data_IF_306461505631
#
_entry.id   IF_306461505631
#
_cell.length_a   1.000
_cell.length_b   1.000
_cell.length_c   1.000
_cell.angle_alpha   90.00
_cell.angle_beta   90.00
_cell.angle_gamma   90.00
#
_symmetry.space_group_name_H-M   'P 1'
#
loop_
_entity.id
_entity.type
_entity.pdbx_description
1 polymer ?
#
# COMPACT_ATOMS: atom_id res chain seq x y z
N UNK A 1 -26.67 -15.50 12.12
CA UNK A 1 -25.34 -14.61 12.76
C UNK A 1 -24.66 -15.29 12.29
N UNK A 2 -23.50 -14.86 11.32
CA UNK A 2 -22.48 -15.23 10.71
C UNK A 2 -21.18 -14.44 12.16
N UNK A 3 -20.81 -15.44 12.64
CA UNK A 3 -19.23 -15.20 13.35
C UNK A 3 -17.99 -14.02 12.67
N UNK A 4 -17.88 -13.15 13.21
CA UNK A 4 -16.77 -12.20 12.48
C UNK A 4 -15.54 -13.37 12.90
N UNK A 5 -14.88 -13.53 11.28
CA UNK A 5 -14.02 -14.63 12.42
C UNK A 5 -12.38 -13.49 12.81
N UNK A 6 -12.44 -14.25 14.14
CA UNK A 6 -11.30 -13.23 14.79
C UNK A 6 -9.97 -13.38 13.63
N UNK A 7 -9.53 -12.06 12.86
CA UNK A 7 -8.50 -12.35 12.34
C UNK A 7 -7.24 -12.83 13.26
N UNK A 8 -5.82 -13.75 12.90
CA UNK A 8 -5.14 -14.67 13.30
C UNK A 8 -5.19 -14.13 14.76
N UNK A 9 -4.68 -14.91 15.70
CA UNK A 9 -4.24 -14.73 17.19
C UNK A 9 -2.94 -14.52 17.84
N UNK A 10 -2.87 -13.22 16.93
CA UNK A 10 -0.98 -12.35 16.35
C UNK A 10 -1.29 -11.52 18.11
N UNK A 11 -1.06 -11.56 18.80
CA UNK A 11 -1.41 -10.50 20.02
C UNK A 11 -0.35 -9.21 19.57
N UNK A 12 -0.62 -8.14 20.36
CA UNK A 12 -0.07 -6.85 19.99
C UNK A 12 1.45 -6.78 20.10
N UNK A 13 2.49 -7.69 20.48
CA UNK A 13 3.67 -7.49 20.56
C UNK A 13 4.71 -7.43 19.72
N UNK A 14 6.08 -7.18 20.10
CA UNK A 14 7.22 -7.55 19.19
C UNK A 14 7.31 -7.93 17.66
N UNK A 15 6.84 -9.17 18.07
CA UNK A 15 6.81 -10.14 17.32
C UNK A 15 5.84 -9.96 16.20
N UNK A 16 4.71 -9.27 16.16
CA UNK A 16 3.57 -9.54 15.29
C UNK A 16 3.91 -7.56 14.95
N UNK A 17 4.46 -6.81 15.24
CA UNK A 17 5.10 -5.45 15.08
C UNK A 17 6.21 -5.44 14.15
N UNK A 18 7.28 -6.98 14.08
CA UNK A 18 8.13 -7.48 13.54
C UNK A 18 7.92 -7.91 11.93
N UNK A 19 6.21 -8.63 11.89
CA UNK A 19 5.60 -9.61 11.02
C UNK A 19 4.98 -7.94 9.92
N UNK A 20 3.95 -7.27 10.67
CA UNK A 20 3.96 -6.18 10.10
C UNK A 20 5.15 -5.10 9.32
N UNK A 21 5.83 -4.82 10.38
CA UNK A 21 7.49 -4.46 9.31
C UNK A 21 7.46 -5.15 8.35
N UNK A 22 7.56 -6.33 7.90
CA UNK A 22 8.08 -7.55 6.80
C UNK A 22 7.30 -7.06 5.86
N UNK A 23 6.01 -7.27 6.26
CA UNK A 23 4.86 -7.07 5.04
C UNK A 23 4.83 -5.70 4.20
N UNK A 24 5.14 -4.76 4.99
CA UNK A 24 5.24 -3.22 4.89
C UNK A 24 6.47 -3.27 3.82
N UNK A 25 7.35 -4.45 4.05
CA UNK A 25 9.26 -4.59 3.46
C UNK A 25 8.45 -5.02 1.78
N UNK A 26 7.69 -5.62 2.06
CA UNK A 26 7.48 -6.27 0.91
C UNK A 26 7.05 -5.37 -0.28
N UNK A 27 6.67 -4.09 0.11
CA UNK A 27 6.47 -2.87 -1.05
C UNK A 27 7.88 -2.77 -1.80
N UNK A 28 9.11 -3.18 -1.56
CA UNK A 28 10.23 -2.53 -1.66
C UNK A 28 10.55 -3.58 -2.67
N UNK A 29 9.79 -4.84 -3.16
CA UNK A 29 10.12 -5.65 -4.08
C UNK A 29 8.77 -6.20 -4.76
N UNK A 30 7.50 -4.92 -4.88
CA UNK A 30 6.49 -4.80 -5.83
C UNK A 30 6.97 -3.85 -7.04
N UNK A 31 7.42 -4.16 -7.98
CA UNK A 31 7.01 -3.09 -9.22
C UNK A 31 6.32 -2.39 -9.54
N UNK A 32 5.97 -1.37 -9.71
CA UNK A 32 5.21 -0.56 -10.14
C UNK A 32 4.45 -1.44 -11.40
N UNK A 33 3.18 -1.82 -11.81
CA UNK A 33 2.87 -2.52 -12.42
C UNK A 33 2.67 -1.74 -14.18
N UNK A 34 2.17 -0.79 -13.63
CA UNK A 34 2.18 0.51 -15.49
C UNK A 34 3.64 0.32 -15.31
N UNK A 35 4.72 0.05 -15.21
CA UNK A 35 6.27 0.50 -15.71
C UNK A 35 6.35 -0.78 -16.37
N UNK A 36 6.13 -1.70 -15.91
CA UNK A 36 6.63 -3.48 -15.85
C UNK A 36 5.71 -3.75 -17.61
N UNK A 37 4.66 -3.21 -17.48
CA UNK A 37 3.97 -3.70 -18.62
C UNK A 37 4.21 -2.67 -20.01
N UNK A 38 5.20 -1.67 -19.71
CA UNK A 38 5.68 -0.85 -21.00
C UNK A 38 7.14 -1.21 -21.19
N UNK A 39 7.69 -2.42 -20.66
CA UNK A 39 8.61 -3.08 -20.42
C UNK A 39 10.05 -1.94 -20.06
N UNK A 40 9.83 -1.03 -19.18
CA UNK A 40 10.77 -0.23 -18.60
C UNK A 40 11.98 -0.95 -17.72
N UNK A 41 13.27 -1.29 -17.79
CA UNK A 41 14.20 -1.89 -17.54
C UNK A 41 14.31 -1.41 -15.93
N UNK A 42 14.33 -2.32 -15.02
CA UNK A 42 14.42 -1.98 -13.54
C UNK A 42 13.09 -0.73 -13.17
N UNK A 43 12.40 -0.96 -13.19
CA UNK A 43 11.14 -0.09 -12.67
C UNK A 43 11.07 0.32 -11.29
N UNK A 44 10.76 1.58 -10.59
CA UNK A 44 10.30 1.77 -9.17
C UNK A 44 9.64 0.63 -8.84
N UNK A 45 9.62 0.49 -7.55
CA UNK A 45 9.03 0.74 -6.34
C UNK A 45 7.73 1.13 -5.94
N UNK A 46 6.89 0.36 -5.26
CA UNK A 46 5.99 1.09 -4.72
C UNK A 46 6.36 1.99 -3.57
N UNK A 47 7.10 1.77 -2.83
CA UNK A 47 7.63 2.15 -2.06
C UNK A 47 8.74 3.51 -2.24
N UNK A 48 8.92 3.29 -3.94
CA UNK A 48 9.94 4.35 -4.26
C UNK A 48 8.81 5.17 -4.75
N UNK A 49 7.59 5.02 -5.18
CA UNK A 49 6.28 5.84 -5.37
C UNK A 49 6.02 6.89 -4.43
N UNK A 50 5.77 6.23 -2.98
CA UNK A 50 5.20 6.50 -1.79
C UNK A 50 6.12 7.09 -0.99
N UNK A 51 7.29 6.98 -1.24
CA UNK A 51 8.53 8.02 -0.49
C UNK A 51 7.97 9.22 -1.38
N UNK A 52 8.43 9.13 -3.19
CA UNK A 52 8.60 10.56 -3.18
C UNK A 52 6.81 11.58 -3.34
N UNK A 53 6.02 10.85 -3.21
CA UNK A 53 4.60 10.88 -2.75
C UNK A 53 4.73 12.30 -1.58
N UNK A 54 5.29 11.01 -0.46
CA UNK A 54 5.48 12.17 0.69
C UNK A 54 6.43 13.38 0.79
N UNK A 55 7.33 13.76 -0.23
CA UNK A 55 8.43 14.17 0.12
C UNK A 55 7.46 15.77 -1.00
N UNK A 56 6.88 15.14 -2.12
CA UNK A 56 5.72 15.97 -2.81
C UNK A 56 5.25 16.98 -1.90
N UNK A 57 4.23 15.62 -1.02
CA UNK A 57 3.45 16.24 0.38
C UNK A 57 4.07 17.15 1.34
N UNK A 58 5.46 17.36 1.50
CA UNK A 58 5.89 18.13 2.23
C UNK A 58 6.02 19.71 1.22
N UNK A 59 6.86 19.27 0.54
CA UNK A 59 7.33 20.70 -0.24
C UNK A 59 6.20 21.67 -1.06
N UNK A 60 5.06 21.05 -1.29
CA UNK A 60 4.12 21.60 -2.56
C UNK A 60 3.33 22.59 -1.06
N UNK A 61 2.47 23.59 -1.45
CA UNK A 61 2.56 24.86 0.01
C UNK A 61 0.71 24.37 -0.75
N UNK A 62 -0.20 24.80 0.44
CA UNK A 62 -0.91 24.70 0.04
C UNK A 62 -1.06 24.63 1.76
N UNK A 63 -2.01 26.16 2.38
CA UNK A 63 -2.59 26.67 3.00
C UNK A 63 -3.54 26.26 4.19
N UNK A 64 -4.64 25.22 3.20
CA UNK A 64 -5.71 25.03 3.66
C UNK A 64 -5.68 23.35 3.98
N UNK A 65 -4.44 22.90 3.56
CA UNK A 65 -4.66 21.00 3.95
C UNK A 65 -3.37 20.84 5.40
N UNK A 66 -3.65 20.42 5.82
CA UNK A 66 -2.89 19.55 7.09
C UNK A 66 -1.85 18.55 6.46
N UNK A 67 -0.58 19.35 6.29
CA UNK A 67 0.83 18.15 5.67
C UNK A 67 1.13 17.50 6.21
N UNK A 68 0.79 17.29 7.43
CA UNK A 68 1.41 15.69 8.67
C UNK A 68 0.13 15.07 7.50
N UNK A 69 -0.91 14.89 7.96
CA UNK A 69 -2.31 13.95 7.50
C UNK A 69 -1.52 13.37 5.98
N UNK A 70 -1.51 14.64 5.18
CA UNK A 70 -0.93 14.01 3.63
C UNK A 70 0.38 13.53 3.02
N UNK A 71 1.04 13.74 4.39
CA UNK A 71 2.01 13.14 4.45
C UNK A 71 2.28 11.16 4.63
N UNK A 72 0.73 11.30 5.98
CA UNK A 72 0.87 10.20 6.61
C UNK A 72 -0.10 9.23 5.19
N UNK A 73 -1.02 9.66 4.81
CA UNK A 73 -2.16 9.43 3.97
C UNK A 73 -0.88 8.48 2.46
N UNK A 74 0.18 9.27 2.03
CA UNK A 74 0.98 9.21 1.05
C UNK A 74 1.49 7.94 1.59
N UNK A 75 2.35 7.55 2.69
CA UNK A 75 2.93 6.61 3.43
C UNK A 75 1.96 5.68 3.51
N UNK A 76 0.74 5.59 2.97
CA UNK A 76 -0.18 4.19 3.76
C UNK A 76 -1.13 3.93 2.41
N UNK A 77 -1.64 4.73 1.34
CA UNK A 77 -2.47 4.49 0.40
C UNK A 77 -2.56 3.44 -0.16
N UNK A 78 -1.12 3.39 -0.73
CA UNK A 78 -0.81 1.66 -1.56
C UNK A 78 -0.66 0.55 -0.25
N UNK A 79 -0.42 1.03 1.40
CA UNK A 79 -0.08 -0.22 2.06
C UNK A 79 -0.37 -2.01 1.32
N UNK A 80 -1.97 -1.61 1.16
CA UNK A 80 -2.64 -2.98 0.81
C UNK A 80 -1.91 -3.55 -0.46
N UNK A 81 -0.95 -2.93 -1.35
CA UNK A 81 -0.30 -3.79 -2.34
C UNK A 81 0.68 -4.83 -1.75
N UNK A 82 1.83 -4.51 -0.27
CA UNK A 82 1.86 -5.34 -0.23
C UNK A 82 1.57 -7.08 0.05
N UNK A 83 0.59 -6.95 0.36
CA UNK A 83 -0.19 -8.33 -0.14
C UNK A 83 -1.14 -8.73 -1.78
N UNK A 84 -1.80 -7.35 -2.06
CA UNK A 84 -2.37 -7.66 -3.14
C UNK A 84 -1.81 -7.36 -4.00
N UNK A 85 -0.46 -6.76 -4.39
CA UNK A 85 -0.04 -6.38 -5.51
C UNK A 85 -0.65 -5.37 -5.87
N UNK A 86 0.84 -4.64 -7.26
CA UNK A 86 0.23 -2.97 -8.16
C UNK A 86 -0.94 -3.56 -9.12
N UNK A 87 -2.39 -3.27 -8.89
CA UNK A 87 -3.04 -4.09 -9.62
C UNK A 87 -3.13 -2.52 -11.02
N UNK A 88 -3.04 -2.86 -12.02
CA UNK A 88 -3.10 -2.22 -13.36
C UNK A 88 -4.22 -1.97 -13.86
N UNK A 89 -4.91 -0.94 -14.80
CA UNK A 89 -5.45 -0.83 -15.74
C UNK A 89 -5.93 -1.83 -16.50
N UNK A 90 -4.24 -2.75 -17.13
CA UNK A 90 -5.11 -3.65 -18.09
C UNK A 90 -4.91 -4.91 -17.57
N UNK A 91 -4.85 -5.23 -15.98
CA UNK A 91 -5.44 -6.79 -15.45
C UNK A 91 -6.64 -6.69 -15.42
N UNK A 92 -7.67 -5.61 -16.14
CA UNK A 92 -9.39 -5.31 -16.03
C UNK A 92 -10.29 -5.83 -14.87
N UNK A 93 -9.40 -6.08 -13.50
CA UNK A 93 -9.98 -6.17 -12.38
C UNK A 93 -11.11 -5.39 -12.06
N UNK A 94 -11.99 -5.08 -11.48
CA UNK A 94 -13.54 -4.26 -11.71
C UNK A 94 -12.97 -3.65 -10.31
N UNK A 95 -13.29 -2.48 -10.37
CA UNK A 95 -13.33 -1.48 -9.07
C UNK A 95 -13.50 -1.87 -7.95
N UNK A 96 -14.75 -2.72 -7.57
CA UNK A 96 -15.16 -3.00 -6.47
C UNK A 96 -14.73 -4.88 -5.69
N UNK A 97 -13.92 -4.87 -6.53
CA UNK A 97 -13.03 -6.46 -6.28
C UNK A 97 -11.86 -5.98 -6.49
N UNK A 98 -11.46 -5.07 -6.76
CA UNK A 98 -9.77 -4.10 -6.49
C UNK A 98 -9.87 -3.59 -4.81
N UNK A 99 -11.29 -3.02 -4.50
CA UNK A 99 -11.52 -2.23 -3.25
C UNK A 99 -11.62 -3.72 -2.61
N UNK A 100 -12.20 -4.82 -3.17
CA UNK A 100 -12.50 -5.93 -1.56
C UNK A 100 -10.92 -6.15 -1.29
N UNK A 101 -10.02 -6.72 -2.27
CA UNK A 101 -9.03 -6.92 -2.27
C UNK A 101 -8.09 -6.21 -1.20
N UNK A 102 -8.16 -4.88 -1.64
CA UNK A 102 -7.11 -4.14 -0.57
C UNK A 102 -7.84 -4.24 1.17
N UNK A 103 -9.77 -3.98 0.98
CA UNK A 103 -10.36 -4.10 2.47
C UNK A 103 -9.97 -5.24 3.09
N UNK A 104 -10.01 -6.65 2.47
CA UNK A 104 -9.29 -7.46 2.95
C UNK A 104 -7.99 -7.99 3.23
N UNK A 105 -7.10 -7.49 2.72
CA UNK A 105 -5.51 -6.93 3.32
C UNK A 105 -5.25 -6.45 4.91
N UNK A 106 -6.02 -5.95 4.90
CA UNK A 106 -5.66 -5.03 6.02
C UNK A 106 -6.04 -5.78 7.68
N UNK A 107 -6.97 -6.83 7.21
CA UNK A 107 -6.87 -7.94 8.16
C UNK A 107 -6.14 -9.13 8.76
N UNK A 108 -5.12 -8.77 7.83
CA UNK A 108 -3.50 -9.76 7.80
C UNK A 108 -2.54 -9.09 8.28
#
# INVERSE_FOLDING_TARGET
MASVSSATFSGHGARSLLQFLRLVGQLKRVPRTGWVYRNVQRPESVSDHMYRMAVMAMVIKDDRLNKDRCVRLALVHDMAECIVGDIAPADNIPKEEKHRREEVSVDY
#
